data_IF_718754183673
#
_entry.id   IF_718754183673
#
_cell.length_a   1.000
_cell.length_b   1.000
_cell.length_c   1.000
_cell.angle_alpha   90.00
_cell.angle_beta   90.00
_cell.angle_gamma   90.00
#
_symmetry.space_group_name_H-M   'P 1'
#
loop_
_entity.id
_entity.type
_entity.pdbx_description
1 polymer ?
#
# COMPACT_ATOMS: atom_id res chain seq x y z
N UNK A 1 16.94 -62.37 -25.45
CA UNK A 1 17.66 -60.58 -25.71
C UNK A 1 16.40 -60.01 -24.96
N UNK A 2 16.42 -59.48 -24.17
CA UNK A 2 15.80 -58.14 -23.40
C UNK A 2 17.04 -57.25 -23.62
N UNK A 3 15.89 -55.74 -24.33
CA UNK A 3 16.76 -54.72 -24.05
C UNK A 3 16.10 -53.44 -23.04
N UNK A 4 16.22 -53.27 -21.86
CA UNK A 4 16.05 -52.44 -21.33
C UNK A 4 15.79 -51.07 -22.20
N UNK A 5 14.79 -50.52 -21.64
CA UNK A 5 14.25 -49.09 -22.45
C UNK A 5 14.50 -48.14 -20.63
N UNK A 6 15.51 -47.45 -20.95
CA UNK A 6 16.21 -46.05 -19.98
C UNK A 6 15.30 -45.36 -20.03
N UNK A 7 14.68 -44.68 -18.68
CA UNK A 7 13.58 -43.28 -19.08
C UNK A 7 14.61 -41.99 -19.02
N UNK A 8 14.13 -41.13 -20.06
CA UNK A 8 14.55 -39.77 -20.79
C UNK A 8 13.36 -38.97 -20.37
N UNK A 9 13.17 -38.27 -19.15
CA UNK A 9 12.25 -37.65 -18.70
C UNK A 9 11.99 -36.71 -17.52
N UNK A 10 14.02 -35.84 -17.68
CA UNK A 10 13.49 -35.37 -16.06
C UNK A 10 15.13 -34.23 -16.00
N UNK A 11 15.25 -33.64 -16.80
CA UNK A 11 16.24 -32.25 -17.18
C UNK A 11 15.80 -31.25 -17.36
N UNK A 12 14.58 -31.30 -18.49
CA UNK A 12 14.35 -29.67 -18.94
C UNK A 12 12.94 -29.11 -18.12
N UNK A 13 12.38 -30.53 -17.64
CA UNK A 13 11.43 -29.78 -16.63
C UNK A 13 12.05 -28.96 -15.45
N UNK A 14 12.80 -29.67 -14.89
CA UNK A 14 13.73 -28.79 -13.77
C UNK A 14 13.99 -27.51 -14.27
N UNK A 15 14.65 -27.12 -15.14
CA UNK A 15 15.50 -25.94 -15.70
C UNK A 15 14.20 -25.12 -15.42
N UNK A 16 13.16 -25.22 -16.17
CA UNK A 16 12.34 -24.51 -16.38
C UNK A 16 11.54 -23.69 -15.29
N UNK A 17 11.34 -24.68 -13.93
CA UNK A 17 10.76 -24.73 -13.12
C UNK A 17 12.07 -23.26 -11.98
N UNK A 18 12.88 -23.39 -12.38
CA UNK A 18 14.08 -22.78 -12.29
C UNK A 18 14.37 -21.29 -12.27
N UNK A 19 13.37 -21.04 -13.61
CA UNK A 19 14.27 -20.22 -14.18
C UNK A 19 12.60 -19.40 -14.01
N UNK A 20 11.36 -19.55 -13.67
CA UNK A 20 10.11 -19.11 -13.25
C UNK A 20 10.41 -18.56 -11.71
N UNK A 21 11.36 -19.45 -11.25
CA UNK A 21 11.53 -18.72 -9.32
C UNK A 21 12.51 -17.72 -9.56
N UNK A 22 13.66 -17.59 -10.19
CA UNK A 22 14.30 -16.63 -10.70
C UNK A 22 13.63 -15.86 -10.91
N UNK A 23 13.00 -15.39 -12.17
CA UNK A 23 12.22 -14.26 -12.47
C UNK A 23 11.45 -14.27 -11.24
N UNK A 24 10.70 -14.63 -10.90
CA UNK A 24 10.11 -14.31 -9.58
C UNK A 24 10.81 -13.42 -8.70
N UNK A 25 11.73 -14.04 -8.45
CA UNK A 25 12.86 -13.15 -6.81
C UNK A 25 13.90 -11.72 -7.87
N UNK A 26 13.65 -11.61 -9.20
CA UNK A 26 13.55 -10.84 -9.62
C UNK A 26 12.85 -9.66 -9.67
N UNK A 27 11.50 -9.54 -9.22
CA UNK A 27 10.54 -8.92 -8.90
C UNK A 27 10.28 -8.66 -7.30
N UNK A 28 11.09 -8.89 -6.31
CA UNK A 28 11.05 -9.05 -5.40
C UNK A 28 11.74 -8.02 -4.99
N UNK A 29 11.06 -6.74 -4.33
CA UNK A 29 11.80 -5.89 -3.72
C UNK A 29 10.89 -4.93 -3.53
N UNK A 30 11.46 -3.55 -3.55
CA UNK A 30 11.20 -1.96 -3.81
C UNK A 30 10.77 -1.06 -4.98
N UNK A 31 10.05 -0.68 -5.56
CA UNK A 31 9.61 -0.40 -6.85
C UNK A 31 9.49 1.13 -7.31
N UNK A 32 9.61 1.71 -7.82
CA UNK A 32 9.04 3.44 -8.07
C UNK A 32 6.91 2.87 -8.78
N UNK A 33 6.46 3.84 -8.03
CA UNK A 33 4.79 3.74 -8.84
C UNK A 33 5.39 5.16 -9.89
N UNK A 34 5.75 5.12 -10.78
CA UNK A 34 6.02 6.17 -11.62
C UNK A 34 4.65 6.24 -12.73
N UNK A 35 4.82 7.39 -13.77
CA UNK A 35 3.47 7.25 -14.54
C UNK A 35 2.93 6.23 -15.41
N UNK A 36 3.87 5.24 -15.44
CA UNK A 36 3.90 3.79 -16.28
C UNK A 36 3.20 2.60 -15.63
N UNK A 37 3.38 2.94 -13.83
CA UNK A 37 2.97 1.81 -13.38
C UNK A 37 1.63 1.62 -12.81
N UNK A 38 1.27 0.55 -12.78
CA UNK A 38 -0.30 0.18 -12.53
C UNK A 38 -0.69 0.84 -11.35
N UNK A 39 -0.61 1.29 -10.37
CA UNK A 39 -0.79 1.22 -8.96
C UNK A 39 -0.92 3.13 -9.22
N UNK A 40 -0.38 4.21 -10.09
CA UNK A 40 -0.04 5.35 -10.63
C UNK A 40 -1.56 6.16 -10.30
N UNK A 41 -2.30 5.60 -10.69
CA UNK A 41 -3.54 6.63 -10.49
C UNK A 41 -3.97 6.39 -8.94
N UNK A 42 -4.13 5.11 -8.72
CA UNK A 42 -4.14 5.17 -7.33
C UNK A 42 -3.66 5.57 -5.79
N UNK A 43 -2.47 5.88 -6.12
CA UNK A 43 -1.38 6.61 -5.00
C UNK A 43 -1.55 8.24 -5.64
N UNK A 44 -1.87 8.53 -6.41
CA UNK A 44 -2.39 9.77 -6.38
C UNK A 44 -3.69 10.02 -5.94
N UNK A 45 -4.50 9.36 -6.14
CA UNK A 45 -5.77 9.55 -5.39
C UNK A 45 -5.91 9.42 -3.98
N UNK A 46 -5.06 8.53 -3.43
CA UNK A 46 -4.40 8.56 -2.11
C UNK A 46 -4.05 10.17 -1.35
N UNK A 47 -2.91 10.25 -2.17
CA UNK A 47 -2.24 11.34 -1.58
C UNK A 47 -3.72 12.46 -1.77
N UNK A 48 -4.28 12.56 -3.00
CA UNK A 48 -5.40 13.96 -2.78
C UNK A 48 -6.36 14.03 -1.70
N UNK A 49 -6.90 12.19 -1.91
CA UNK A 49 -7.61 12.19 -0.67
C UNK A 49 -7.19 12.24 0.40
N UNK A 50 -5.97 11.77 1.60
CA UNK A 50 -5.41 12.00 2.22
C UNK A 50 -5.18 13.45 2.91
N UNK A 51 -4.68 14.49 1.66
CA UNK A 51 -4.25 16.07 1.56
C UNK A 51 -5.79 16.34 2.32
N UNK A 52 -7.07 16.38 1.40
CA UNK A 52 -8.29 16.98 1.72
C UNK A 52 -8.73 16.56 2.97
N UNK A 53 -8.87 15.58 3.40
CA UNK A 53 -9.13 14.53 5.32
C UNK A 53 -8.03 15.59 5.99
N UNK A 54 -7.22 15.67 6.01
CA UNK A 54 -6.13 16.02 6.87
C UNK A 54 -6.51 17.58 6.68
N UNK A 55 -6.36 18.25 6.10
CA UNK A 55 -6.71 19.94 5.68
C UNK A 55 -8.30 20.01 6.70
N UNK A 56 -9.14 19.34 6.48
CA UNK A 56 -10.48 19.45 6.87
C UNK A 56 -10.01 19.61 8.60
N UNK A 57 -8.91 18.21 9.19
CA UNK A 57 -9.04 18.29 11.02
C UNK A 57 -7.82 19.34 11.22
N UNK A 58 -6.91 20.00 10.14
CA UNK A 58 -5.66 20.93 11.04
C UNK A 58 -6.16 22.17 11.90
N UNK A 59 -7.56 22.38 11.81
CA UNK A 59 -8.40 23.36 11.98
C UNK A 59 -8.88 23.38 13.16
N UNK A 60 -9.44 21.85 13.54
CA UNK A 60 -9.61 21.23 14.48
C UNK A 60 -8.85 20.56 15.92
N UNK A 61 -8.74 21.42 17.12
CA UNK A 61 -7.87 20.81 17.97
C UNK A 61 -7.98 19.23 18.31
N UNK A 62 -7.03 18.33 18.53
CA UNK A 62 -6.68 17.36 19.06
C UNK A 62 -7.80 16.98 20.20
N UNK A 63 -8.97 16.11 19.84
CA UNK A 63 -10.07 15.76 20.95
C UNK A 63 -9.19 14.77 22.26
N UNK A 64 -8.87 15.80 23.18
CA UNK A 64 -8.25 15.16 24.54
C UNK A 64 -9.48 13.84 25.15
N UNK A 65 -10.54 13.76 25.04
CA UNK A 65 -10.99 12.79 25.35
C UNK A 65 -12.15 12.07 24.04
N UNK A 66 -11.71 10.51 23.85
CA UNK A 66 -12.59 9.91 22.35
C UNK A 66 -13.51 9.25 23.37
N UNK A 67 -15.03 9.50 22.60
CA UNK A 67 -16.33 8.95 22.92
C UNK A 67 -16.60 7.66 22.17
N UNK A 68 -17.65 6.89 22.56
CA UNK A 68 -17.70 5.43 21.45
C UNK A 68 -18.61 6.56 19.95
N UNK A 69 -18.85 7.15 19.88
CA UNK A 69 -19.16 7.90 18.71
C UNK A 69 -18.06 8.04 17.41
N UNK A 70 -17.04 8.32 18.27
CA UNK A 70 -15.57 8.64 17.40
C UNK A 70 -15.48 7.50 16.80
N UNK A 71 -15.32 6.44 17.20
CA UNK A 71 -14.84 5.13 16.68
C UNK A 71 -15.76 4.26 15.62
N UNK A 72 -16.60 4.95 15.65
CA UNK A 72 -18.29 4.68 14.62
C UNK A 72 -17.70 6.08 13.39
N UNK A 73 -16.86 6.75 13.70
CA UNK A 73 -17.51 7.93 12.73
C UNK A 73 -16.86 8.08 11.50
N UNK A 74 -17.46 8.15 10.48
CA UNK A 74 -17.00 8.03 8.92
C UNK A 74 -17.45 9.05 7.99
N UNK A 75 -16.14 9.72 7.15
CA UNK A 75 -16.28 10.75 6.85
C UNK A 75 -16.23 10.08 5.36
N UNK A 76 -17.45 11.04 4.25
CA UNK A 76 -16.74 10.90 3.32
C UNK A 76 -16.74 12.21 2.44
N UNK A 77 -15.84 12.23 1.45
CA UNK A 77 -14.97 13.52 1.03
C UNK A 77 -15.20 12.95 -1.05
N UNK A 78 -16.11 13.49 -1.67
CA UNK A 78 -16.13 13.52 -2.97
C UNK A 78 -15.19 14.28 -4.02
N UNK A 79 -14.16 13.82 -4.25
CA UNK A 79 -14.02 14.31 -5.69
C UNK A 79 -13.61 13.82 -6.75
N UNK A 80 -13.75 14.44 -8.15
CA UNK A 80 -13.78 13.84 -9.61
C UNK A 80 -13.00 12.66 -9.80
N UNK A 81 -13.86 11.95 -10.16
CA UNK A 81 -13.93 10.61 -10.45
C UNK A 81 -13.56 9.55 -9.35
N UNK A 82 -13.43 9.78 -8.42
CA UNK A 82 -13.63 8.94 -7.30
C UNK A 82 -14.16 9.52 -5.52
N UNK A 83 -14.42 8.98 -4.53
CA UNK A 83 -14.90 9.14 -3.06
C UNK A 83 -14.09 8.23 -2.49
N UNK A 84 -13.49 9.13 -1.64
CA UNK A 84 -12.69 9.28 0.13
C UNK A 84 -13.31 9.04 1.08
N UNK A 85 -13.49 7.77 1.85
CA UNK A 85 -13.64 7.85 2.92
C UNK A 85 -12.92 7.44 4.04
N UNK A 86 -13.44 8.12 5.61
CA UNK A 86 -11.92 8.31 6.47
C UNK A 86 -12.65 7.57 7.72
N UNK A 87 -12.56 6.73 8.37
CA UNK A 87 -13.04 6.08 9.34
C UNK A 87 -12.22 6.42 10.83
N UNK A 88 -13.36 6.47 11.29
CA UNK A 88 -12.41 7.04 12.93
C UNK A 88 -11.55 8.09 12.68
N UNK A 89 -11.84 9.41 12.28
CA UNK A 89 -10.70 10.11 11.81
C UNK A 89 -10.61 10.36 13.11
N UNK A 90 -10.80 11.25 13.73
CA UNK A 90 -10.45 11.55 15.82
C UNK A 90 -9.56 11.04 16.43
N UNK A 91 -10.12 8.87 16.09
CA UNK A 91 -9.11 8.49 17.05
C UNK A 91 -7.93 8.18 16.23
N UNK A 92 -7.81 8.27 14.97
CA UNK A 92 -6.60 7.58 14.18
C UNK A 92 -5.53 9.54 14.39
N UNK A 93 -5.81 10.15 14.57
CA UNK A 93 -5.77 11.62 14.90
C UNK A 93 -4.91 11.16 15.98
N UNK A 94 -5.88 10.65 17.18
CA UNK A 94 -5.44 10.92 18.74
C UNK A 94 -4.43 9.99 18.59
N UNK A 95 -4.30 8.20 17.77
CA UNK A 95 -2.93 7.36 17.96
C UNK A 95 -1.63 8.03 17.18
N UNK A 96 -1.53 8.97 16.06
CA UNK A 96 -0.85 9.30 15.73
C UNK A 96 -0.20 10.31 16.47
N UNK A 97 -0.66 11.51 17.15
CA UNK A 97 -0.39 12.23 18.55
C UNK A 97 0.75 11.54 19.61
N UNK A 98 -0.08 9.87 20.09
CA UNK A 98 0.37 9.36 21.03
C UNK A 98 1.75 8.73 20.28
N UNK A 99 2.03 8.55 19.11
CA UNK A 99 3.08 8.35 18.84
C UNK A 99 4.40 9.82 18.00
N UNK A 100 3.95 10.80 18.90
CA UNK A 100 4.44 11.80 18.33
C UNK A 100 4.32 12.29 17.18
N UNK A 101 3.62 12.07 16.28
CA UNK A 101 3.39 12.17 15.12
C UNK A 101 2.31 13.60 14.71
N UNK A 102 3.26 14.16 14.08
CA UNK A 102 2.05 15.37 13.89
C UNK A 102 1.05 15.28 12.78
N UNK A 103 0.31 16.10 12.51
CA UNK A 103 -0.93 15.90 11.71
C UNK A 103 -0.17 16.76 9.84
N UNK A 104 0.70 17.35 10.04
CA UNK A 104 1.64 17.77 9.24
C UNK A 104 2.85 16.98 8.76
N UNK A 105 3.23 16.34 9.78
CA UNK A 105 4.40 15.50 9.33
C UNK A 105 3.47 14.13 8.55
N UNK A 106 2.80 14.10 9.32
CA UNK A 106 1.87 13.04 8.22
C UNK A 106 1.91 13.10 7.18
N UNK A 107 1.00 13.99 7.27
CA UNK A 107 0.80 14.96 5.57
C UNK A 107 1.59 14.63 4.72
N UNK A 108 2.67 15.57 5.01
CA UNK A 108 3.72 15.26 3.79
C UNK A 108 4.56 14.42 3.58
N UNK A 109 4.96 13.48 4.87
CA UNK A 109 5.12 11.72 4.49
C UNK A 109 4.34 11.41 3.28
N UNK A 110 3.24 11.19 3.61
CA UNK A 110 1.99 10.55 2.67
C UNK A 110 2.01 11.29 1.58
N UNK A 111 2.12 12.62 1.51
CA UNK A 111 1.73 13.40 0.32
C UNK A 111 2.75 14.52 -0.43
N UNK A 112 3.89 14.17 -0.16
CA UNK A 112 5.06 14.21 -0.99
C UNK A 112 4.81 14.39 -2.61
N UNK A 113 5.56 15.17 -3.11
CA UNK A 113 5.98 14.87 -4.43
C UNK A 113 6.55 13.93 -5.09
N UNK A 114 7.60 13.01 -4.04
CA UNK A 114 7.53 12.26 -4.77
C UNK A 114 6.91 10.99 -4.75
N UNK A 115 7.03 10.07 -5.88
CA UNK A 115 6.89 8.49 -6.05
C UNK A 115 6.82 7.61 -4.77
N UNK A 116 5.14 7.28 -4.60
CA UNK A 116 5.21 5.96 -3.89
C UNK A 116 6.05 4.64 -4.14
N UNK A 117 6.68 3.86 -3.13
CA UNK A 117 7.27 2.70 -3.74
C UNK A 117 6.59 1.60 -3.31
N UNK A 118 6.36 0.40 -4.38
CA UNK A 118 5.05 -0.70 -3.95
C UNK A 118 6.78 -1.33 -3.53
N UNK A 119 6.36 -2.20 -2.49
CA UNK A 119 6.68 -3.71 -1.64
C UNK A 119 6.59 -4.82 -2.50
N UNK A 120 7.33 -5.43 -3.04
CA UNK A 120 6.44 -6.93 -3.29
C UNK A 120 7.23 -7.91 -2.93
N UNK A 121 6.83 -8.45 -1.77
CA UNK A 121 6.69 -9.17 -0.76
C UNK A 121 6.71 -10.90 -1.57
N UNK A 122 7.35 -12.16 -1.10
CA UNK A 122 7.05 -13.38 -1.10
C UNK A 122 5.76 -13.33 -0.69
N UNK A 123 5.20 -13.07 0.47
CA UNK A 123 3.98 -13.62 1.15
C UNK A 123 2.90 -13.77 0.47
N UNK A 124 1.96 -15.27 1.50
CA UNK A 124 0.73 -15.66 0.58
C UNK A 124 0.16 -14.67 0.44
N UNK A 125 -0.25 -13.53 1.33
CA UNK A 125 -1.48 -12.70 0.86
C UNK A 125 -2.13 -12.02 -0.27
N UNK A 126 -1.40 -12.07 -1.14
CA UNK A 126 -0.86 -11.09 -2.17
C UNK A 126 -1.52 -9.79 -2.11
N UNK A 127 -1.33 -9.36 -0.66
CA UNK A 127 -1.16 -7.89 -0.68
C UNK A 127 -0.40 -6.96 -1.19
N UNK A 128 -1.07 -5.80 -1.42
CA UNK A 128 0.07 -4.55 -2.12
C UNK A 128 0.33 -3.80 -0.84
N UNK A 129 1.83 -3.66 -1.05
CA UNK A 129 2.76 -2.71 0.13
C UNK A 129 3.25 -1.28 -0.49
N UNK A 130 2.66 -0.40 -0.04
CA UNK A 130 3.12 0.43 -1.06
C UNK A 130 4.19 1.09 0.64
N UNK A 131 4.95 2.28 0.21
CA UNK A 131 5.82 2.83 1.11
C UNK A 131 6.37 4.50 0.79
N UNK A 132 6.61 5.25 1.05
CA UNK A 132 6.19 6.55 1.06
C UNK A 132 7.75 7.48 1.83
#
# INVERSE_FOLDING_TARGET
MAKGRAAGASRETRRGRWWHLRQRWRMLGVFEINQEHEFYTLTTKIKEGIQTSIQTTIDTPVQDTLTTEHFKAEETHTHEGFEMQTFAAPVFAKLRHSLDISEEEYMNSLCSADYYLQFVSNSKSKADFFVT
#
